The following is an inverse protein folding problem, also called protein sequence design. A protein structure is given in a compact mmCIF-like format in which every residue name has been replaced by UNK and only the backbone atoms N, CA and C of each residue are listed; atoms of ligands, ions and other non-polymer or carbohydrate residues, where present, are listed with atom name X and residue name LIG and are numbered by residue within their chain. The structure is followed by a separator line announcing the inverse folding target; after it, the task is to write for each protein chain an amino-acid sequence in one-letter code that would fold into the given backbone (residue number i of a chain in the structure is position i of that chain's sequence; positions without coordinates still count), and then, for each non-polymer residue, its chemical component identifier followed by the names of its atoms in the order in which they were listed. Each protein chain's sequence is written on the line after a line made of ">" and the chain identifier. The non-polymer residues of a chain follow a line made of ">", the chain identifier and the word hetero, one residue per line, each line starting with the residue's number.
data_IF_672222882103
#
_entry.id   IF_672222882103
#
_cell.length_a   1.000
_cell.length_b   1.000
_cell.length_c   1.000
_cell.angle_alpha   90.00
_cell.angle_beta   90.00
_cell.angle_gamma   90.00
#
_symmetry.space_group_name_H-M   'P 1'
#
loop_
_entity.id
_entity.type
_entity.pdbx_description
1 polymer ?
#
# COMPACT_ATOMS: atom_id res chain seq x y z
N UNK A 1 -3.87 14.81 -16.14
CA UNK A 1 -2.73 14.01 -16.70
C UNK A 1 -2.89 12.46 -16.18
N UNK A 2 -2.54 11.46 -17.37
CA UNK A 2 -2.57 10.29 -16.34
C UNK A 2 -1.11 9.58 -16.96
N UNK A 3 -0.32 9.78 -16.37
CA UNK A 3 1.46 9.45 -17.11
C UNK A 3 1.17 7.87 -16.90
N UNK A 4 0.66 7.10 -16.40
CA UNK A 4 0.87 5.65 -16.08
C UNK A 4 -0.31 4.68 -16.52
N UNK A 5 -0.80 4.64 -17.76
CA UNK A 5 -1.66 4.29 -18.10
C UNK A 5 -2.14 2.77 -18.19
N UNK A 6 -0.77 2.07 -18.14
CA UNK A 6 -0.50 0.91 -18.34
C UNK A 6 -0.60 -0.14 -16.67
N UNK A 7 0.75 0.54 -16.40
CA UNK A 7 1.77 -0.19 -15.35
C UNK A 7 2.11 1.26 -14.58
N UNK A 8 2.78 1.29 -12.90
CA UNK A 8 3.94 1.73 -12.63
C UNK A 8 4.90 1.57 -13.37
N UNK A 9 5.81 2.35 -13.46
CA UNK A 9 7.40 2.05 -13.83
C UNK A 9 7.95 1.50 -12.27
N UNK A 10 8.98 0.59 -13.00
CA UNK A 10 9.36 0.12 -11.52
C UNK A 10 10.04 0.85 -10.81
N UNK A 11 10.68 1.96 -10.85
CA UNK A 11 11.58 3.21 -9.94
C UNK A 11 10.32 3.99 -9.17
N UNK A 12 8.82 3.70 -9.64
CA UNK A 12 8.01 5.01 -9.40
C UNK A 12 7.09 3.80 -8.12
N UNK A 13 7.00 2.49 -8.42
CA UNK A 13 6.45 1.57 -7.78
C UNK A 13 7.34 1.46 -6.56
N UNK A 14 8.91 1.16 -7.07
CA UNK A 14 9.57 1.40 -5.52
C UNK A 14 9.41 2.57 -4.33
N UNK A 15 9.49 3.62 -4.81
CA UNK A 15 8.97 4.78 -4.65
C UNK A 15 7.90 4.54 -3.28
N UNK A 16 6.85 4.39 -4.30
CA UNK A 16 5.23 3.96 -3.71
C UNK A 16 5.42 2.90 -2.69
N UNK A 17 6.48 2.15 -2.58
CA UNK A 17 6.11 0.90 -1.82
C UNK A 17 7.01 1.59 -0.74
N UNK A 18 8.14 2.37 -0.74
CA UNK A 18 9.16 2.23 0.33
C UNK A 18 8.24 3.77 1.24
N UNK A 19 7.68 4.31 0.45
CA UNK A 19 7.03 5.09 1.25
C UNK A 19 6.00 4.44 2.15
N UNK A 20 4.74 3.58 1.59
CA UNK A 20 4.00 3.08 2.11
C UNK A 20 4.31 2.32 3.51
N UNK A 21 5.69 1.37 3.21
CA UNK A 21 6.25 0.58 4.65
C UNK A 21 6.49 1.93 5.17
N UNK A 22 7.16 3.20 5.06
CA UNK A 22 7.79 3.78 6.09
C UNK A 22 6.47 4.47 6.86
N UNK A 23 5.39 4.52 6.49
CA UNK A 23 3.90 5.33 7.03
C UNK A 23 3.71 3.85 8.06
N UNK A 24 3.56 2.53 7.46
CA UNK A 24 3.04 1.40 8.36
C UNK A 24 4.16 1.00 9.67
N UNK A 25 5.53 1.40 9.13
CA UNK A 25 6.17 1.34 10.59
C UNK A 25 6.39 2.65 11.52
N UNK A 26 5.34 3.54 10.95
CA UNK A 26 5.09 5.21 12.05
C UNK A 26 3.90 4.64 12.51
N UNK A 27 3.38 3.62 12.25
CA UNK A 27 1.88 3.10 12.67
C UNK A 27 2.00 2.26 13.96
N UNK A 28 2.98 1.02 13.45
CA UNK A 28 3.37 0.39 14.42
C UNK A 28 4.22 1.00 15.62
N UNK A 29 5.03 1.74 15.33
CA UNK A 29 5.95 2.45 16.34
C UNK A 29 5.50 3.43 17.34
N UNK A 30 3.85 3.88 17.15
CA UNK A 30 2.39 4.49 17.79
C UNK A 30 1.68 3.26 18.03
N UNK A 31 1.90 2.15 17.89
CA UNK A 31 0.68 1.45 18.22
C UNK A 31 -0.26 1.64 19.39
N UNK A 32 0.46 2.13 20.49
CA UNK A 32 -0.03 2.14 21.62
C UNK A 32 -0.83 2.90 21.86
N UNK A 33 -0.88 4.02 20.94
CA UNK A 33 -1.75 5.41 20.72
C UNK A 33 -2.90 5.46 19.40
N UNK A 34 -2.49 4.37 18.33
CA UNK A 34 -2.92 4.02 17.13
C UNK A 34 -4.07 2.94 17.46
N UNK A 35 -5.68 3.23 17.49
CA UNK A 35 -6.30 2.37 17.76
C UNK A 35 -6.96 1.17 15.73
N UNK A 36 -6.61 2.14 14.87
CA UNK A 36 -7.37 2.03 13.84
C UNK A 36 -6.63 2.25 12.84
N UNK A 37 -6.34 1.68 11.67
CA UNK A 37 -5.41 2.57 10.45
C UNK A 37 -6.40 1.75 9.50
N UNK A 38 -7.10 2.80 8.71
CA UNK A 38 -8.07 1.98 7.38
C UNK A 38 -7.98 2.80 5.90
N UNK A 39 -7.32 1.58 5.22
CA UNK A 39 -8.09 1.83 3.55
C UNK A 39 -9.29 1.87 2.99
N UNK A 40 -9.22 3.28 1.91
CA UNK A 40 -10.40 3.77 1.38
C UNK A 40 -10.34 2.79 0.60
N UNK A 41 -10.79 1.52 0.14
CA UNK A 41 -10.93 0.43 -0.38
C UNK A 41 -9.81 -0.90 -0.11
N UNK A 42 -9.90 -1.73 -1.21
CA UNK A 42 -9.94 -2.85 -1.20
C UNK A 42 -8.24 -2.81 -2.09
N UNK A 43 -8.17 -2.91 -3.44
CA UNK A 43 -7.56 -3.20 -4.77
C UNK A 43 -7.64 -1.67 -5.47
N UNK A 44 -6.91 -1.14 -6.22
CA UNK A 44 -6.70 -0.02 -6.96
C UNK A 44 -7.56 0.13 -8.11
N UNK A 45 -8.49 -1.25 -8.40
CA UNK A 45 -9.60 -1.58 -9.18
C UNK A 45 -10.14 -0.46 -8.62
N UNK A 46 -11.14 -0.27 -8.01
CA UNK A 46 -12.06 0.19 -7.14
C UNK A 46 -11.72 1.50 -6.60
N UNK A 47 -10.83 1.70 -6.91
CA UNK A 47 -10.53 2.85 -6.29
C UNK A 47 -10.98 3.93 -6.78
N UNK A 48 -11.46 5.48 -5.99
CA UNK A 48 -12.51 6.17 -6.11
C UNK A 48 -11.34 7.42 -6.40
N UNK A 49 -10.40 7.03 -6.85
CA UNK A 49 -9.05 8.06 -7.39
C UNK A 49 -8.57 7.18 -8.72
N UNK A 50 -9.56 6.48 -9.17
CA UNK A 50 -9.33 6.36 -10.64
C UNK A 50 -10.07 7.16 -11.32
N UNK A 51 -11.19 7.78 -10.93
CA UNK A 51 -12.07 8.98 -11.00
C UNK A 51 -11.69 10.42 -10.18
N UNK A 52 -11.29 10.71 -9.55
CA UNK A 52 -11.14 11.70 -9.10
C UNK A 52 -9.93 12.06 -8.75
N UNK A 53 -9.34 13.91 -8.63
CA UNK A 53 -10.11 14.61 -9.28
C UNK A 53 -10.51 14.65 -10.82
N UNK A 54 -9.55 13.85 -11.40
CA UNK A 54 -9.92 14.11 -13.01
C UNK A 54 -10.06 12.10 -13.29
N UNK A 55 -11.48 12.34 -14.35
CA UNK A 55 -11.72 11.44 -14.72
C UNK A 55 -11.11 10.35 -15.71
N UNK A 56 -10.85 8.92 -15.49
CA UNK A 56 -10.51 7.88 -16.21
C UNK A 56 -9.07 8.28 -16.34
N UNK A 57 -8.62 8.28 -15.03
CA UNK A 57 -6.75 8.38 -14.91
C UNK A 57 -7.35 6.65 -14.08
N UNK A 58 -5.87 6.12 -14.22
CA UNK A 58 -5.19 4.94 -13.71
C UNK A 58 -4.81 5.03 -13.02
N UNK A 59 -4.84 4.90 -11.39
CA UNK A 59 -4.19 5.43 -9.77
C UNK A 59 -3.78 3.73 -9.60
N UNK A 60 -2.78 4.16 -8.27
CA UNK A 60 -2.42 2.55 -7.74
C UNK A 60 -2.15 3.14 -5.93
N UNK A 61 -3.38 3.37 -6.05
CA UNK A 61 -3.32 4.23 -4.22
C UNK A 61 -3.33 3.03 -2.59
N UNK A 62 -3.67 1.91 -3.20
CA UNK A 62 -3.87 1.10 -2.41
C UNK A 62 -3.43 -0.45 -1.70
N UNK A 63 -3.65 -1.16 -1.00
CA UNK A 63 -2.78 -1.76 -0.47
C UNK A 63 -2.45 -3.20 -1.47
N UNK A 64 -3.53 -3.45 -2.23
CA UNK A 64 -3.65 -4.25 -3.17
C UNK A 64 -3.69 -3.93 -4.72
N UNK A 65 -3.08 -4.67 -5.60
CA UNK A 65 -3.10 -4.44 -6.99
C UNK A 65 -4.15 -4.43 -7.85
N UNK A 66 -4.98 -4.60 -9.18
CA UNK A 66 -5.97 -4.57 -9.48
C UNK A 66 -6.20 -6.24 -10.29
N UNK A 67 -5.19 -7.04 -9.73
CA UNK A 67 -5.33 -8.28 -9.44
C UNK A 67 -5.52 -9.19 -8.22
N UNK A 68 -5.79 -8.21 -7.33
CA UNK A 68 -5.79 -8.39 -5.92
C UNK A 68 -4.47 -9.30 -4.71
N UNK A 69 -3.67 -9.25 -5.71
CA UNK A 69 -2.17 -9.39 -5.02
C UNK A 69 -1.47 -8.34 -4.39
N UNK A 70 -1.53 -8.69 -2.85
CA UNK A 70 -0.57 -7.60 -2.00
C UNK A 70 0.71 -6.85 -2.70
N UNK A 71 0.73 -5.70 -2.99
CA UNK A 71 1.87 -5.24 -3.11
C UNK A 71 3.46 -5.63 -2.27
N UNK A 72 4.24 -5.19 -2.85
CA UNK A 72 5.74 -5.39 -2.06
C UNK A 72 5.44 -5.13 -0.67
N UNK A 73 5.85 -4.00 -0.43
CA UNK A 73 6.02 -2.94 0.85
C UNK A 73 4.64 -4.02 2.50
N UNK A 74 3.31 -4.77 1.85
CA UNK A 74 2.94 -5.28 2.56
C UNK A 74 3.10 -6.60 2.80
N UNK A 75 3.63 -7.92 1.75
CA UNK A 75 4.39 -8.27 1.55
C UNK A 75 5.47 -8.49 2.63
N UNK A 76 6.10 -7.68 2.23
CA UNK A 76 7.58 -7.57 3.34
C UNK A 76 6.93 -7.56 5.17
N UNK A 77 6.33 -6.40 4.81
CA UNK A 77 5.68 -6.14 6.76
C UNK A 77 5.35 -7.85 6.91
N UNK A 78 4.12 -8.56 6.72
CA UNK A 78 3.86 -9.63 7.03
C UNK A 78 5.05 -10.13 7.21
N UNK A 79 5.77 -10.76 6.49
CA UNK A 79 7.03 -11.26 6.70
C UNK A 79 8.16 -10.94 7.65
N UNK A 80 8.23 -9.92 7.95
CA UNK A 80 9.07 -9.18 9.22
C UNK A 80 8.02 -9.69 10.48
N UNK A 81 6.63 -9.32 10.35
CA UNK A 81 6.34 -9.62 11.75
C UNK A 81 6.25 -11.24 12.23
N UNK A 82 5.45 -12.06 11.06
CA UNK A 82 5.64 -12.92 11.06
C UNK A 82 7.01 -14.03 11.94
N UNK A 83 8.28 -13.33 11.69
CA UNK A 83 9.72 -13.17 12.43
C UNK A 83 9.95 -13.08 13.53
N UNK A 84 9.15 -11.97 14.30
CA UNK A 84 8.96 -11.54 15.69
C UNK A 84 8.46 -12.61 16.43
N UNK A 85 7.08 -12.86 15.74
CA UNK A 85 6.45 -13.88 16.73
C UNK A 85 6.94 -15.11 17.08
N UNK A 86 7.77 -15.20 15.81
CA UNK A 86 8.28 -16.70 16.42
C UNK A 86 9.92 -16.55 17.07
N UNK A 87 10.78 -15.42 17.91
CA UNK A 87 11.04 -15.26 18.96
C UNK A 87 10.87 -15.21 20.22
N UNK A 88 11.06 -16.07 20.79
CA UNK A 88 10.81 -16.66 22.44
C UNK A 88 10.76 -15.15 23.54
N UNK A 89 10.36 -14.54 24.09
CA UNK A 89 10.11 -13.42 24.93
C UNK A 89 11.10 -13.97 25.95
#
# INVERSE_FOLDING_TARGET
>A
MNPYPEALPDSVSAVWNARMKAFFNLFLKHADIVERVTAWGVSDGDSWKNNFPVRGRKEYPLLFDRNYEMKPFLKELINENKTTENQPK
#
